data_IF_160587515169
#
_entry.id   IF_160587515169
#
_cell.length_a   1.000
_cell.length_b   1.000
_cell.length_c   1.000
_cell.angle_alpha   90.00
_cell.angle_beta   90.00
_cell.angle_gamma   90.00
#
_symmetry.space_group_name_H-M   'P 1'
#
loop_
_entity.id
_entity.type
_entity.pdbx_description
1 polymer ?
#
# COMPACT_ATOMS: atom_id res chain seq x y z
N UNK A 1 -2.89 -12.57 24.03
CA UNK A 1 -1.48 -12.26 23.66
C UNK A 1 -1.02 -13.38 24.77
N UNK A 2 -1.24 -14.33 25.78
CA UNK A 2 -0.85 -15.12 26.67
C UNK A 2 -0.65 -16.48 25.76
N UNK A 3 -1.30 -16.95 24.71
CA UNK A 3 -1.08 -18.25 23.56
C UNK A 3 0.38 -18.19 23.30
N UNK A 4 0.68 -17.47 22.27
CA UNK A 4 1.56 -17.24 21.73
C UNK A 4 3.21 -17.38 22.35
N UNK A 5 3.01 -16.55 24.12
CA UNK A 5 3.75 -17.27 24.95
C UNK A 5 4.52 -18.53 25.54
N UNK A 6 3.19 -18.83 25.78
CA UNK A 6 3.15 -20.32 25.80
C UNK A 6 4.35 -21.29 24.56
N UNK A 7 3.79 -21.01 23.13
CA UNK A 7 4.43 -21.89 22.16
C UNK A 7 5.63 -21.57 22.12
N UNK A 8 6.40 -20.54 22.61
CA UNK A 8 7.63 -19.92 22.37
C UNK A 8 8.62 -20.62 22.93
N UNK A 9 7.90 -20.72 24.60
CA UNK A 9 8.63 -21.88 25.67
C UNK A 9 8.78 -23.33 25.12
N UNK A 10 7.74 -24.06 24.56
CA UNK A 10 8.09 -25.35 24.16
C UNK A 10 8.98 -25.61 22.71
N UNK A 11 9.31 -24.84 22.28
CA UNK A 11 10.43 -24.74 21.03
C UNK A 11 11.96 -24.78 22.08
N UNK A 12 11.76 -23.84 22.99
CA UNK A 12 13.46 -24.00 23.45
C UNK A 12 13.56 -24.91 24.11
N UNK A 13 12.78 -26.58 24.60
CA UNK A 13 13.67 -27.33 25.30
C UNK A 13 14.13 -28.44 24.54
N UNK A 14 14.23 -29.09 23.11
CA UNK A 14 14.67 -29.78 22.52
C UNK A 14 16.41 -29.23 22.11
N UNK A 15 17.13 -30.11 22.30
CA UNK A 15 18.32 -29.88 21.43
C UNK A 15 17.88 -30.58 20.55
N UNK A 16 17.65 -29.43 19.74
CA UNK A 16 17.12 -30.03 18.14
C UNK A 16 18.53 -29.45 16.87
N UNK A 17 18.73 -30.09 16.28
CA UNK A 17 19.30 -30.49 14.79
C UNK A 17 18.70 -28.92 14.28
N UNK A 18 19.54 -27.63 13.57
CA UNK A 18 18.86 -26.52 12.81
C UNK A 18 17.39 -27.05 12.11
N UNK A 19 17.61 -28.27 11.27
CA UNK A 19 16.28 -28.44 10.73
C UNK A 19 14.70 -28.66 11.71
N UNK A 20 15.15 -28.85 12.93
CA UNK A 20 14.24 -28.91 13.95
C UNK A 20 13.31 -27.97 14.65
N UNK A 21 14.47 -26.77 14.74
CA UNK A 21 14.29 -25.46 14.70
C UNK A 21 12.99 -24.85 13.89
N UNK A 22 13.96 -24.68 12.57
CA UNK A 22 13.15 -24.49 11.52
C UNK A 22 11.86 -24.98 11.17
N UNK A 23 11.52 -26.06 11.02
CA UNK A 23 10.26 -27.30 11.30
C UNK A 23 9.61 -26.63 12.44
N UNK A 24 9.39 -26.24 13.44
CA UNK A 24 8.87 -25.85 14.36
C UNK A 24 8.32 -24.31 14.05
N UNK A 25 9.05 -23.55 13.47
CA UNK A 25 9.09 -22.01 12.40
C UNK A 25 7.89 -22.00 11.82
N UNK A 26 8.20 -22.52 10.26
CA UNK A 26 7.75 -22.74 9.31
C UNK A 26 6.26 -23.59 10.14
N UNK A 27 6.15 -24.37 11.11
CA UNK A 27 4.35 -24.76 11.19
C UNK A 27 3.90 -23.38 11.93
N UNK A 28 4.62 -23.00 12.77
CA UNK A 28 3.70 -21.60 13.32
C UNK A 28 3.36 -20.79 12.27
N UNK A 29 4.68 -20.27 11.82
CA UNK A 29 4.00 -19.71 10.72
C UNK A 29 2.77 -19.82 9.77
N UNK A 30 2.80 -21.20 9.40
CA UNK A 30 1.64 -21.94 8.56
C UNK A 30 0.47 -21.45 9.56
N UNK A 31 0.76 -21.62 10.28
CA UNK A 31 -0.54 -21.85 11.35
C UNK A 31 -1.12 -20.43 11.61
N UNK A 32 -0.23 -19.36 12.09
CA UNK A 32 -0.33 -17.91 12.10
C UNK A 32 -1.28 -17.21 11.17
N UNK A 33 -0.53 -17.70 9.93
CA UNK A 33 -1.13 -16.99 8.55
C UNK A 33 -2.35 -17.82 7.82
N UNK A 34 -2.56 -18.62 8.47
CA UNK A 34 -3.65 -19.59 7.93
C UNK A 34 -3.06 -20.79 6.52
N UNK A 35 -2.02 -21.01 6.42
CA UNK A 35 -1.58 -21.11 5.38
C UNK A 35 -1.55 -23.00 4.60
N UNK A 36 -2.23 -23.21 3.89
CA UNK A 36 -2.51 -24.51 3.22
C UNK A 36 -1.78 -24.72 1.84
N UNK A 37 -1.18 -25.88 1.48
CA UNK A 37 -0.71 -26.32 0.14
C UNK A 37 -1.55 -27.51 -0.65
N UNK A 38 -1.83 -27.61 -1.46
CA UNK A 38 -2.32 -28.67 -2.53
C UNK A 38 -1.31 -29.84 -2.40
N UNK A 39 -0.51 -29.75 -2.46
CA UNK A 39 0.44 -31.48 -1.77
C UNK A 39 2.03 -31.10 -1.27
N UNK A 40 2.62 -32.07 -1.37
CA UNK A 40 3.75 -31.91 -0.50
C UNK A 40 4.66 -31.09 -1.58
N UNK A 41 5.26 -31.85 -2.35
CA UNK A 41 6.14 -30.70 -3.55
C UNK A 41 6.01 -29.07 -3.23
N UNK A 42 4.22 -28.83 -3.77
CA UNK A 42 4.29 -27.09 -3.50
C UNK A 42 4.63 -26.64 -2.15
N UNK A 43 3.97 -27.54 -0.91
CA UNK A 43 4.56 -27.03 0.19
C UNK A 43 6.37 -27.21 0.50
N UNK A 44 6.86 -28.09 -0.33
CA UNK A 44 8.49 -27.98 0.27
C UNK A 44 8.93 -27.07 -0.45
N UNK A 45 8.59 -26.54 -1.91
CA UNK A 45 8.72 -25.41 -2.18
C UNK A 45 8.45 -24.33 -1.59
N UNK A 46 7.56 -23.93 -1.05
CA UNK A 46 7.03 -22.71 -0.51
C UNK A 46 8.09 -22.57 0.86
N UNK A 47 8.40 -23.62 1.68
CA UNK A 47 9.50 -23.51 2.57
C UNK A 47 10.43 -23.13 1.67
N UNK A 48 11.65 -23.59 1.00
CA UNK A 48 12.69 -23.86 0.76
C UNK A 48 12.28 -21.56 0.62
N UNK A 49 11.64 -21.25 -0.28
CA UNK A 49 11.62 -19.53 -0.55
C UNK A 49 11.29 -19.20 1.17
N UNK A 50 10.26 -20.02 1.94
CA UNK A 50 10.18 -19.46 3.41
C UNK A 50 11.63 -18.98 3.73
N UNK A 51 12.82 -20.13 3.86
CA UNK A 51 13.82 -20.45 4.83
C UNK A 51 14.97 -19.15 4.04
N UNK A 52 14.96 -19.46 2.61
CA UNK A 52 15.80 -17.86 2.20
C UNK A 52 15.07 -16.41 2.59
N UNK A 53 14.25 -16.04 2.63
CA UNK A 53 13.32 -14.98 3.03
C UNK A 53 13.80 -14.80 4.47
N UNK A 54 13.87 -16.02 5.44
CA UNK A 54 14.10 -15.94 6.71
C UNK A 54 15.51 -15.35 6.97
N UNK A 55 16.61 -15.67 5.95
CA UNK A 55 17.74 -15.64 6.00
C UNK A 55 18.27 -14.07 5.85
N UNK A 56 17.64 -14.45 4.34
CA UNK A 56 17.48 -12.28 4.84
C UNK A 56 16.87 -11.63 5.18
N UNK A 57 15.84 -11.72 6.38
CA UNK A 57 15.45 -10.81 7.41
C UNK A 57 16.44 -10.94 8.53
N UNK A 58 16.68 -11.81 8.70
CA UNK A 58 18.45 -12.47 9.84
C UNK A 58 18.95 -11.10 8.97
N UNK A 59 19.50 -11.76 7.94
CA UNK A 59 21.27 -10.89 7.65
C UNK A 59 20.74 -8.87 7.59
N UNK A 60 19.45 -8.53 7.18
CA UNK A 60 18.98 -7.35 6.81
C UNK A 60 19.14 -6.93 8.66
N UNK A 61 18.61 -7.31 9.46
CA UNK A 61 18.27 -7.18 11.05
C UNK A 61 19.50 -6.89 11.71
N UNK A 62 20.35 -7.83 11.24
CA UNK A 62 21.63 -8.29 11.81
C UNK A 62 22.63 -6.37 11.24
N UNK A 63 22.43 -6.21 10.31
CA UNK A 63 22.97 -4.94 9.63
C UNK A 63 22.48 -3.73 10.34
N UNK A 64 20.91 -3.88 10.47
CA UNK A 64 20.05 -2.55 11.20
C UNK A 64 20.78 -2.28 12.87
N UNK A 65 20.83 -3.65 13.51
CA UNK A 65 21.13 -3.06 14.70
C UNK A 65 22.39 -3.33 15.13
N UNK A 66 23.35 -2.83 13.89
CA UNK A 66 24.72 -2.04 13.74
C UNK A 66 24.42 -0.52 13.69
N UNK A 67 22.81 0.12 12.90
CA UNK A 67 22.71 0.96 12.88
C UNK A 67 23.04 1.46 11.40
N UNK A 68 23.17 0.60 10.87
CA UNK A 68 23.45 0.85 9.10
C UNK A 68 22.59 0.67 8.07
N UNK A 69 21.34 0.48 8.72
CA UNK A 69 20.02 0.22 8.07
C UNK A 69 19.24 1.32 9.19
N UNK A 70 18.33 1.89 8.22
CA UNK A 70 16.98 2.70 9.17
C UNK A 70 15.68 1.66 9.36
N UNK A 71 15.84 0.71 9.72
CA UNK A 71 14.46 0.28 8.89
C UNK A 71 14.83 -1.21 9.50
N UNK A 72 14.21 -2.24 9.84
CA UNK A 72 13.95 -3.69 10.13
C UNK A 72 13.16 -4.10 9.49
N UNK A 73 13.07 -5.43 9.32
CA UNK A 73 12.65 -6.25 8.23
C UNK A 73 11.74 -7.23 9.69
N UNK A 74 10.68 -7.61 8.97
CA UNK A 74 9.85 -9.27 9.57
C UNK A 74 8.89 -9.96 8.54
N UNK A 75 9.04 -11.55 8.85
CA UNK A 75 8.65 -12.27 7.97
C UNK A 75 6.96 -11.90 8.47
N UNK A 76 6.40 -12.07 7.54
CA UNK A 76 4.75 -11.62 7.36
C UNK A 76 4.11 -12.73 6.74
N UNK A 77 3.07 -12.68 6.04
CA UNK A 77 1.95 -13.52 5.53
C UNK A 77 2.25 -13.71 4.12
N UNK A 78 3.22 -12.96 3.42
CA UNK A 78 3.96 -12.82 2.34
C UNK A 78 5.13 -13.91 2.04
N UNK A 79 6.01 -14.32 3.43
CA UNK A 79 7.16 -15.10 3.31
C UNK A 79 7.35 -16.17 2.41
N UNK A 80 6.16 -17.07 1.51
CA UNK A 80 6.50 -18.00 0.89
C UNK A 80 6.56 -17.66 -0.51
N UNK A 81 6.74 -16.20 -0.55
CA UNK A 81 7.07 -15.97 -1.98
C UNK A 81 8.27 -15.62 -2.48
N UNK A 82 8.11 -15.98 -3.86
CA UNK A 82 9.39 -16.00 -4.91
C UNK A 82 10.20 -14.79 -5.27
N UNK A 83 11.22 -14.54 -4.98
CA UNK A 83 11.86 -12.96 -5.68
C UNK A 83 11.27 -13.28 -7.24
N UNK A 84 10.90 -12.24 -7.58
CA UNK A 84 10.49 -11.52 -8.99
C UNK A 84 9.54 -12.62 -9.54
N UNK A 85 9.53 -14.02 -9.62
CA UNK A 85 7.96 -14.37 -10.20
C UNK A 85 6.30 -14.55 -9.72
N UNK A 86 6.51 -14.68 -8.52
CA UNK A 86 5.18 -14.20 -8.29
C UNK A 86 5.12 -13.04 -7.37
N UNK A 87 5.91 -12.40 -7.24
CA UNK A 87 5.57 -10.78 -7.04
C UNK A 87 4.97 -9.94 -8.66
N UNK A 88 4.80 -10.85 -9.98
CA UNK A 88 4.30 -10.35 -10.97
C UNK A 88 2.92 -10.72 -11.18
N UNK A 89 2.48 -11.37 -9.58
CA UNK A 89 1.09 -11.38 -9.48
C UNK A 89 0.38 -10.35 -8.39
N UNK A 90 1.25 -10.13 -7.27
CA UNK A 90 1.25 -8.79 -6.94
C UNK A 90 1.02 -7.44 -6.97
N UNK A 91 2.60 -7.04 -7.94
CA UNK A 91 3.10 -6.28 -8.50
C UNK A 91 2.35 -5.68 -10.04
N UNK A 92 1.85 -4.42 -9.94
CA UNK A 92 1.07 -4.12 -10.87
C UNK A 92 2.57 -3.26 -11.91
N UNK A 93 2.85 -3.60 -13.28
CA UNK A 93 3.66 -3.04 -14.36
C UNK A 93 2.29 -1.77 -14.58
N UNK A 94 2.58 -1.00 -14.31
CA UNK A 94 2.07 0.43 -14.87
C UNK A 94 2.57 0.33 -16.51
N UNK A 95 1.94 -0.79 -17.22
CA UNK A 95 2.36 -0.47 -18.18
C UNK A 95 1.40 0.80 -18.96
N UNK A 96 2.23 1.32 -19.97
CA UNK A 96 1.34 2.54 -20.72
C UNK A 96 0.07 2.33 -21.86
N UNK A 97 -0.61 1.85 -20.55
CA UNK A 97 -2.25 1.91 -21.27
C UNK A 97 -3.08 2.93 -20.53
N UNK A 98 -2.68 4.39 -20.98
CA UNK A 98 -3.48 5.27 -20.84
C UNK A 98 -4.67 4.80 -21.50
N UNK A 99 -5.85 4.64 -20.51
CA UNK A 99 -6.96 4.88 -20.97
C UNK A 99 -7.23 5.91 -21.92
N UNK A 100 -8.27 6.61 -22.78
CA UNK A 100 -8.74 7.30 -23.43
C UNK A 100 -9.43 8.41 -22.50
N UNK A 101 -8.63 8.97 -21.44
CA UNK A 101 -9.38 9.94 -20.16
C UNK A 101 -9.75 11.30 -21.08
N UNK A 102 -11.28 11.32 -20.85
CA UNK A 102 -12.27 11.57 -21.74
C UNK A 102 -11.89 13.41 -21.18
N UNK A 103 -10.54 13.57 -20.37
CA UNK A 103 -10.70 15.04 -19.56
C UNK A 103 -9.25 14.93 -18.93
N UNK A 104 -8.53 15.90 -19.16
CA UNK A 104 -7.19 16.45 -19.20
C UNK A 104 -7.11 16.71 -17.37
N UNK A 105 -6.37 16.11 -16.71
CA UNK A 105 -6.54 16.56 -15.17
C UNK A 105 -6.33 17.89 -14.50
N UNK A 106 -6.52 18.71 -13.52
CA UNK A 106 -6.28 20.40 -13.33
C UNK A 106 -5.02 20.39 -13.10
N UNK A 107 -4.37 21.27 -13.67
CA UNK A 107 -2.71 21.76 -13.01
C UNK A 107 -2.94 21.84 -11.54
N UNK A 108 -1.72 21.24 -11.10
CA UNK A 108 -1.34 21.50 -9.56
C UNK A 108 -1.01 23.25 -9.33
N UNK A 109 -1.55 24.10 -8.97
CA UNK A 109 -1.32 25.28 -8.48
C UNK A 109 -0.59 25.60 -7.27
N UNK A 110 0.93 25.81 -7.00
CA UNK A 110 1.44 25.93 -6.16
C UNK A 110 1.09 27.53 -5.49
N UNK A 111 0.82 27.37 -3.68
CA UNK A 111 0.35 28.80 -3.44
C UNK A 111 1.65 28.67 -2.52
N UNK A 112 2.26 29.76 -2.91
CA UNK A 112 3.35 30.64 -2.45
C UNK A 112 3.35 31.06 -0.90
N UNK A 113 2.36 31.17 -0.49
CA UNK A 113 2.09 31.82 1.17
C UNK A 113 1.33 30.74 1.75
N UNK A 114 0.60 29.66 1.61
CA UNK A 114 0.42 28.26 2.53
C UNK A 114 1.65 27.93 3.49
N UNK A 115 1.74 28.52 4.82
CA UNK A 115 3.21 27.62 5.76
C UNK A 115 2.86 26.25 5.64
N UNK A 116 3.40 25.44 5.31
CA UNK A 116 3.09 23.79 5.44
C UNK A 116 4.04 23.44 6.27
N UNK A 117 3.14 22.80 7.51
CA UNK A 117 3.47 22.14 9.08
C UNK A 117 5.28 21.38 8.58
N UNK A 118 5.50 21.56 9.36
CA UNK A 118 6.90 20.57 9.56
C UNK A 118 6.66 19.21 9.33
N UNK A 119 5.71 18.74 9.95
CA UNK A 119 4.90 17.56 9.85
C UNK A 119 3.70 17.47 10.22
N UNK A 120 2.81 16.43 9.66
CA UNK A 120 1.66 15.82 9.36
C UNK A 120 1.29 14.58 9.36
N UNK A 121 0.24 14.41 10.00
CA UNK A 121 -0.45 12.75 10.38
C UNK A 121 -1.66 12.87 10.03
N UNK A 122 -2.80 12.44 9.05
CA UNK A 122 -3.78 12.94 8.94
C UNK A 122 -4.84 12.07 10.09
N UNK A 123 -3.80 10.45 10.06
CA UNK A 123 -4.80 9.51 10.60
C UNK A 123 -5.45 10.25 12.24
N UNK A 124 -4.43 11.23 12.90
CA UNK A 124 -4.35 11.98 14.10
C UNK A 124 -6.31 13.07 13.85
N UNK A 125 -6.07 13.64 12.72
CA UNK A 125 -7.04 14.43 12.45
C UNK A 125 -8.08 13.66 11.75
N UNK A 126 -8.44 12.42 11.87
CA UNK A 126 -9.40 11.70 11.79
C UNK A 126 -9.77 11.74 9.94
N UNK A 127 -9.04 11.56 9.26
CA UNK A 127 -8.86 11.74 7.59
C UNK A 127 -9.26 10.50 7.36
N UNK A 128 -8.48 9.71 7.71
CA UNK A 128 -7.85 8.16 6.99
C UNK A 128 -9.00 6.74 7.96
N UNK A 129 -9.26 6.25 7.39
CA UNK A 129 -10.42 5.20 7.40
C UNK A 129 -9.48 4.25 7.98
N UNK A 130 -9.58 2.60 8.16
CA UNK A 130 -9.03 1.91 8.71
C UNK A 130 -7.86 0.54 7.70
N UNK A 131 -7.14 -0.21 7.69
CA UNK A 131 -6.24 -0.48 7.02
C UNK A 131 -7.22 -1.90 6.23
N UNK A 132 -7.37 -1.98 5.34
CA UNK A 132 -7.58 -2.95 4.50
C UNK A 132 -6.94 -3.98 3.82
N UNK A 133 -7.35 -4.75 3.30
CA UNK A 133 -6.64 -5.81 2.67
C UNK A 133 -7.21 -6.22 1.45
N UNK A 134 -6.46 -6.18 0.26
CA UNK A 134 -6.92 -6.26 -1.27
C UNK A 134 -6.43 -8.00 -1.28
N UNK A 135 -6.13 -8.54 -0.40
CA UNK A 135 -5.92 -9.87 -1.16
C UNK A 135 -4.80 -10.12 -2.15
N UNK A 136 -5.18 -10.97 -2.46
CA UNK A 136 -3.94 -11.69 -4.47
C UNK A 136 -4.72 -10.69 -5.67
N UNK A 137 -5.49 -9.90 -5.31
CA UNK A 137 -6.27 -8.80 -6.28
C UNK A 137 -4.83 -7.98 -6.36
N UNK A 138 -4.98 -7.07 -7.98
CA UNK A 138 -3.92 -5.76 -7.72
C UNK A 138 -4.60 -5.01 -7.94
N UNK A 139 -5.64 -5.27 -7.27
CA UNK A 139 -6.81 -3.52 -6.63
C UNK A 139 -6.18 -2.40 -6.01
N UNK A 140 -4.91 -2.36 -5.31
CA UNK A 140 -4.25 -1.32 -5.03
C UNK A 140 -4.53 0.00 -5.33
N UNK A 141 -4.94 0.09 -6.77
CA UNK A 141 -5.12 1.70 -7.54
C UNK A 141 -6.48 1.91 -6.78
N UNK A 142 -7.50 0.70 -6.60
CA UNK A 142 -8.70 1.46 -5.83
C UNK A 142 -8.96 1.51 -4.77
N UNK A 143 -8.04 0.98 -4.06
CA UNK A 143 -7.82 1.53 -2.30
C UNK A 143 -7.02 2.29 -2.06
N UNK A 144 -6.27 2.81 -3.06
CA UNK A 144 -5.55 4.67 -2.85
C UNK A 144 -6.58 5.52 -3.47
N UNK A 145 -7.07 5.35 -4.64
CA UNK A 145 -8.30 5.88 -4.74
C UNK A 145 -8.92 6.63 -3.94
N UNK A 146 -10.25 5.40 -3.34
CA UNK A 146 -10.84 5.82 -2.64
C UNK A 146 -10.55 6.51 -0.89
N UNK A 147 -9.33 5.55 -0.63
CA UNK A 147 -8.74 6.73 0.94
C UNK A 147 -8.08 8.24 0.51
N UNK A 148 -8.14 8.14 -0.93
CA UNK A 148 -7.98 9.49 -0.97
C UNK A 148 -9.49 10.50 -1.31
N UNK A 149 -10.56 10.04 -1.70
CA UNK A 149 -11.67 10.59 -1.79
C UNK A 149 -12.65 10.39 -0.08
N UNK A 150 -11.95 8.96 0.12
CA UNK A 150 -12.75 9.46 1.95
C UNK A 150 -12.08 10.84 2.54
N UNK A 151 -11.00 10.94 2.36
CA UNK A 151 -9.84 11.76 2.99
C UNK A 151 -10.35 13.11 2.52
N UNK A 152 -11.10 13.34 1.38
CA UNK A 152 -11.72 15.26 0.74
C UNK A 152 -13.31 15.11 0.97
N UNK A 153 -13.82 13.75 1.02
CA UNK A 153 -15.02 13.98 1.94
C UNK A 153 -15.08 14.00 3.59
N UNK A 154 -14.50 13.90 4.17
CA UNK A 154 -13.87 14.09 5.60
C UNK A 154 -13.93 15.53 5.58
N UNK A 155 -13.31 16.13 4.70
CA UNK A 155 -12.24 17.78 4.90
C UNK A 155 -13.88 18.64 4.38
N UNK A 156 -14.34 18.12 3.80
CA UNK A 156 -15.94 18.52 3.18
C UNK A 156 -17.26 18.61 3.94
N UNK A 157 -17.26 17.62 4.75
CA UNK A 157 -18.12 17.38 5.49
C UNK A 157 -18.04 17.09 6.62
N UNK A 158 -16.73 16.66 7.49
CA UNK A 158 -16.34 16.41 9.08
C UNK A 158 -17.02 15.08 8.75
N UNK A 159 -17.46 14.25 8.00
CA UNK A 159 -17.86 13.11 8.40
C UNK A 159 -16.85 11.53 7.79
N UNK A 160 -16.45 11.22 8.23
CA UNK A 160 -15.56 9.95 7.73
C UNK A 160 -16.71 8.91 7.13
N UNK A 161 -16.93 8.36 5.79
CA UNK A 161 -17.63 7.37 5.38
C UNK A 161 -15.95 6.02 4.23
N UNK A 162 -15.95 5.45 4.92
CA UNK A 162 -15.69 4.19 4.36
C UNK A 162 -16.38 3.92 2.57
N UNK A 163 -15.45 3.96 2.03
CA UNK A 163 -16.01 3.98 0.25
C UNK A 163 -15.59 2.63 -0.45
N UNK A 164 -16.21 1.98 -0.93
CA UNK A 164 -15.93 0.49 -2.15
C UNK A 164 -14.93 0.81 -2.81
N UNK A 165 -13.79 0.22 -2.80
CA UNK A 165 -13.08 -0.28 -3.44
C UNK A 165 -13.57 -1.11 -4.87
N UNK A 166 -14.57 -2.50 -4.00
CA UNK A 166 -15.35 -3.23 -5.33
C UNK A 166 -15.99 -2.17 -6.03
N UNK A 167 -16.44 -1.32 -6.40
CA UNK A 167 -17.14 -0.36 -6.89
C UNK A 167 -16.18 0.28 -7.85
N UNK A 168 -14.92 0.59 -7.95
CA UNK A 168 -13.95 0.95 -8.51
C UNK A 168 -13.54 -0.21 -9.85
N UNK A 169 -13.52 -0.89 -8.59
CA UNK A 169 -12.81 -2.65 -9.68
C UNK A 169 -13.58 -3.35 -10.60
N UNK A 170 -14.97 -2.99 -10.34
CA UNK A 170 -16.16 -3.95 -11.04
C UNK A 170 -16.25 -2.46 -12.08
N UNK A 171 -17.07 -1.82 -11.95
CA UNK A 171 -17.36 -0.79 -12.80
C UNK A 171 -16.74 0.27 -13.76
N UNK A 172 -15.63 0.41 -13.47
CA UNK A 172 -14.55 1.27 -14.00
C UNK A 172 -13.33 0.54 -14.62
N UNK A 173 -13.77 -0.46 -14.98
CA UNK A 173 -12.46 -1.58 -16.07
C UNK A 173 -13.45 -1.70 -17.25
N UNK A 174 -13.54 -0.67 -17.73
CA UNK A 174 -13.64 -0.74 -19.61
C UNK A 174 -13.01 -0.23 -20.49
N UNK A 175 -13.18 -0.28 -21.50
CA UNK A 175 -12.07 0.50 -22.24
C UNK A 175 -11.96 1.82 -22.36
N UNK A 176 -12.84 2.10 -21.77
CA UNK A 176 -13.03 4.14 -21.57
C UNK A 176 -12.50 4.60 -20.18
N UNK A 177 -12.20 3.80 -19.20
CA UNK A 177 -11.14 4.05 -18.47
C UNK A 177 -9.99 3.28 -18.02
N UNK A 178 -9.92 2.21 -19.17
CA UNK A 178 -8.33 1.20 -19.22
C UNK A 178 -8.08 0.45 -17.58
N UNK A 179 -8.99 0.44 -16.96
CA UNK A 179 -8.81 -0.22 -15.81
C UNK A 179 -9.15 -1.75 -15.84
N UNK A 180 -8.19 -2.43 -15.54
CA UNK A 180 -8.28 -4.11 -15.44
C UNK A 180 -9.21 -4.83 -14.89
N UNK A 181 -9.33 -4.35 -13.37
CA UNK A 181 -10.17 -5.10 -12.23
C UNK A 181 -9.27 -5.33 -11.52
N UNK A 182 -9.65 -6.78 -11.31
CA UNK A 182 -8.55 -7.02 -10.40
C UNK A 182 -6.94 -7.65 -10.32
N UNK A 183 -7.45 -7.33 -12.36
CA UNK A 183 -5.17 -7.34 -12.70
C UNK A 183 -5.11 -6.33 -12.91
N UNK A 184 -5.40 -4.92 -12.64
CA UNK A 184 -4.80 -3.34 -11.97
C UNK A 184 -5.49 -2.42 -12.50
N UNK A 185 -5.20 -0.94 -12.70
CA UNK A 185 -5.65 0.38 -12.82
C UNK A 185 -4.60 1.38 -12.46
N UNK A 186 -5.55 2.30 -13.13
CA UNK A 186 -4.87 3.69 -12.37
C UNK A 186 -6.08 4.81 -11.53
N UNK A 187 -5.35 5.09 -10.65
CA UNK A 187 -5.99 6.28 -10.12
C UNK A 187 -6.49 7.32 -10.36
N UNK A 188 -6.01 8.12 -11.39
CA UNK A 188 -6.69 9.35 -12.32
C UNK A 188 -7.88 8.58 -13.05
N UNK A 189 -7.81 7.63 -13.75
CA UNK A 189 -8.90 6.85 -14.15
C UNK A 189 -10.37 6.49 -13.27
N UNK A 190 -9.66 6.10 -11.98
CA UNK A 190 -10.82 5.74 -11.10
C UNK A 190 -11.99 7.23 -11.12
N UNK A 191 -10.74 8.31 -10.34
CA UNK A 191 -11.62 9.33 -10.41
C UNK A 191 -12.42 9.80 -11.34
N UNK A 192 -11.82 9.94 -12.38
CA UNK A 192 -12.36 9.92 -13.75
C UNK A 192 -13.75 9.51 -13.93
N UNK A 193 -13.74 7.92 -13.56
CA UNK A 193 -15.17 6.71 -13.49
C UNK A 193 -16.42 7.96 -12.61
N UNK A 194 -15.89 7.98 -11.14
CA UNK A 194 -16.32 8.56 -10.23
C UNK A 194 -17.26 9.96 -10.68
N UNK A 195 -16.23 10.60 -11.67
CA UNK A 195 -16.82 11.75 -11.79
C UNK A 195 -17.98 11.74 -13.13
N UNK A 196 -17.88 10.97 -13.67
CA UNK A 196 -19.38 10.57 -14.71
C UNK A 196 -19.90 9.79 -14.21
N UNK A 197 -19.52 8.84 -13.23
CA UNK A 197 -21.12 8.13 -12.79
C UNK A 197 -21.56 9.10 -11.61
N UNK A 198 -21.27 9.97 -11.68
CA UNK A 198 -22.32 10.95 -10.42
C UNK A 198 -21.85 10.26 -9.22
N UNK A 199 -20.73 9.63 -8.79
CA UNK A 199 -20.49 9.29 -7.34
C UNK A 199 -19.95 7.68 -7.22
N UNK A 200 -19.78 7.43 -5.95
CA UNK A 200 -18.99 5.80 -5.69
C UNK A 200 -19.59 5.04 -4.64
N UNK A 201 -20.14 4.35 -4.51
CA UNK A 201 -20.94 3.67 -3.33
C UNK A 201 -19.80 3.65 -2.23
N UNK A 202 -20.88 3.31 -0.72
CA UNK A 202 -19.98 3.17 0.46
C UNK A 202 -19.50 1.49 0.60
N UNK A 203 -18.59 1.69 1.35
CA UNK A 203 -18.14 -0.19 1.56
C UNK A 203 -19.19 -0.82 2.02
N UNK A 204 -19.91 -0.37 2.30
CA UNK A 204 -21.59 -1.36 3.47
C UNK A 204 -22.80 -1.12 2.50
N UNK A 205 -22.52 -0.63 1.64
CA UNK A 205 -23.60 -0.80 0.36
C UNK A 205 -22.92 -1.68 -0.73
N UNK A 206 -21.82 -1.94 -0.29
CA UNK A 206 -21.22 -2.25 -1.94
C UNK A 206 -19.57 -2.94 -1.94
N UNK A 207 -19.61 -4.30 -0.55
CA UNK A 207 -18.64 -4.68 -0.22
C UNK A 207 -17.38 -4.99 -0.99
N UNK A 208 -16.13 -5.43 -0.23
CA UNK A 208 -14.93 -6.04 -0.69
C UNK A 208 -14.93 -7.32 -0.93
N UNK A 209 -15.23 -8.13 -1.92
CA UNK A 209 -16.11 -9.77 -2.11
C UNK A 209 -15.63 -10.02 -2.99
N UNK A 210 -14.19 -9.38 -4.03
CA UNK A 210 -13.42 -10.02 -5.46
C UNK A 210 -14.49 -10.39 -6.31
N UNK A 211 -15.83 -10.05 -5.79
CA UNK A 211 -16.69 -10.66 -7.47
C UNK A 211 -17.51 -9.36 -7.88
N UNK A 212 -17.50 -9.55 -9.20
CA UNK A 212 -18.35 -8.39 -10.10
C UNK A 212 -19.99 -8.06 -9.49
N UNK A 213 -19.91 -7.13 -8.89
CA UNK A 213 -21.61 -6.97 -9.35
C UNK A 213 -21.89 -5.38 -9.52
N UNK A 214 -21.38 -5.05 -10.95
CA UNK A 214 -21.90 -3.41 -10.85
C UNK A 214 -23.10 -2.96 -11.18
N UNK A 215 -23.64 -2.29 -9.54
CA UNK A 215 -24.78 -1.56 -8.90
C UNK A 215 -24.43 -0.38 -8.08
N UNK A 216 -24.85 0.51 -9.24
CA UNK A 216 -24.14 2.49 -8.58
C UNK A 216 -25.54 2.91 -8.17
N UNK A 217 -26.66 2.35 -8.11
CA UNK A 217 -27.36 2.91 -7.42
C UNK A 217 -27.42 3.66 -6.15
N UNK A 218 -26.65 3.39 -4.90
CA UNK A 218 -26.45 3.79 -3.75
C UNK A 218 -25.10 4.64 -3.89
N UNK A 219 -25.11 5.93 -4.08
CA UNK A 219 -23.69 6.76 -3.95
C UNK A 219 -23.35 7.88 -2.83
N UNK A 220 -22.50 6.75 -1.94
CA UNK A 220 -21.98 7.75 -0.60
C UNK A 220 -21.19 9.10 -1.23
N UNK A 221 -20.84 9.34 -2.16
CA UNK A 221 -19.36 10.35 -2.39
C UNK A 221 -19.62 10.80 -3.76
N UNK A 222 -19.01 12.13 -4.16
CA UNK A 222 -18.93 12.15 -5.60
C UNK A 222 -17.64 13.43 -5.66
N UNK A 223 -16.61 13.10 -6.42
CA UNK A 223 -15.83 14.43 -6.81
C UNK A 223 -16.27 15.03 -8.38
N UNK A 224 -15.67 16.58 -8.54
CA UNK A 224 -15.66 17.45 -9.65
C UNK A 224 -14.85 17.31 -10.43
N UNK A 225 -13.39 17.19 -10.06
CA UNK A 225 -12.58 16.80 -10.56
C UNK A 225 -11.46 16.34 -9.78
N UNK A 226 -10.32 16.38 -10.37
CA UNK A 226 -8.95 15.62 -10.15
C UNK A 226 -7.73 16.33 -10.31
N UNK A 227 -6.41 16.70 -9.10
CA UNK A 227 -5.52 16.93 -9.54
C UNK A 227 -4.42 15.83 -9.93
N UNK A 228 -3.60 16.01 -10.84
CA UNK A 228 -1.87 15.54 -10.60
C UNK A 228 -0.83 16.64 -10.18
N UNK A 229 0.01 16.24 -9.51
CA UNK A 229 1.03 16.77 -8.84
C UNK A 229 2.24 16.86 -10.21
N UNK A 230 3.05 17.60 -10.29
CA UNK A 230 4.18 17.59 -11.24
C UNK A 230 4.92 16.66 -10.92
N UNK A 231 5.71 15.57 -11.57
CA UNK A 231 6.24 14.28 -12.03
C UNK A 231 7.15 14.53 -11.05
N UNK A 232 8.18 13.62 -10.33
CA UNK A 232 8.82 13.86 -9.24
C UNK A 232 9.11 14.88 -8.76
N UNK A 233 8.06 15.63 -8.55
CA UNK A 233 8.35 16.71 -7.34
C UNK A 233 8.08 16.74 -5.61
N UNK A 234 8.74 16.23 -4.97
CA UNK A 234 8.80 16.05 -3.72
C UNK A 234 8.14 17.13 -3.24
N UNK A 235 8.51 18.19 -3.14
CA UNK A 235 8.05 19.93 -2.50
C UNK A 235 6.44 20.02 -2.99
N UNK A 236 6.29 19.45 -3.90
CA UNK A 236 5.16 19.69 -4.72
C UNK A 236 3.82 18.71 -4.03
N UNK A 237 4.29 17.26 -3.56
CA UNK A 237 3.80 16.67 -2.58
C UNK A 237 3.88 16.88 -1.18
N UNK A 238 4.65 17.43 -0.76
CA UNK A 238 4.95 17.92 0.70
C UNK A 238 3.84 18.90 0.66
N UNK A 239 3.54 20.07 -0.24
CA UNK A 239 2.64 21.29 -0.31
C UNK A 239 1.14 20.70 -0.19
N UNK A 240 1.11 19.33 -1.05
CA UNK A 240 -0.43 18.84 -1.56
C UNK A 240 -0.54 18.18 -0.04
N UNK A 241 0.29 17.40 0.87
CA UNK A 241 0.23 16.21 1.54
C UNK A 241 -0.12 17.75 3.01
N UNK A 242 0.29 18.78 2.97
CA UNK A 242 0.12 19.42 4.18
C UNK A 242 -0.74 20.26 4.26
N UNK A 243 -1.49 20.57 3.12
CA UNK A 243 -2.89 21.76 2.62
C UNK A 243 -3.91 21.14 2.56
N UNK A 244 -3.62 19.78 1.92
CA UNK A 244 -4.78 19.41 1.19
C UNK A 244 -5.85 17.99 2.10
N UNK A 245 -4.78 17.44 2.57
CA UNK A 245 -5.23 15.96 2.87
C UNK A 245 -4.48 14.93 2.38
N UNK A 246 -5.08 13.46 2.14
CA UNK A 246 -4.22 12.53 2.23
C UNK A 246 -4.16 12.21 0.70
N UNK A 247 -3.59 11.78 -0.12
CA UNK A 247 -2.69 11.94 -1.47
C UNK A 247 -2.54 10.70 -2.00
N UNK A 248 -2.80 10.17 -3.17
CA UNK A 248 -2.86 8.71 -3.69
C UNK A 248 -1.59 8.97 -4.67
N UNK A 249 -0.44 7.96 -4.07
CA UNK A 249 1.10 7.82 -4.78
C UNK A 249 0.79 6.63 -5.24
N UNK A 250 1.77 6.20 -5.87
CA UNK A 250 2.41 5.57 -6.41
C UNK A 250 3.56 5.24 -6.73
N UNK A 251 4.56 3.81 -6.36
CA UNK A 251 5.25 3.41 -5.71
C UNK A 251 6.57 2.20 -6.70
N UNK A 252 7.46 2.13 -6.73
CA UNK A 252 8.28 0.82 -7.12
C UNK A 252 8.57 -0.10 -5.64
N UNK A 253 7.74 -1.34 -5.31
CA UNK A 253 7.34 -2.45 -4.38
C UNK A 253 7.97 -3.52 -4.20
N UNK A 254 8.23 -3.60 -5.85
CA UNK A 254 9.07 -5.09 -6.33
C UNK A 254 9.96 -5.44 -5.19
N UNK A 255 11.04 -4.72 -4.56
CA UNK A 255 12.25 -5.00 -3.42
C UNK A 255 11.33 -6.06 -2.23
N UNK A 256 12.21 -7.47 -2.13
CA UNK A 256 11.91 -8.39 -0.76
C UNK A 256 11.71 -7.16 0.69
N UNK A 257 13.05 -6.60 0.67
CA UNK A 257 12.60 -5.18 1.79
C UNK A 257 11.90 -4.32 1.66
N UNK A 258 11.48 -4.11 1.24
CA UNK A 258 9.84 -3.46 1.02
C UNK A 258 8.41 -4.03 0.88
N UNK A 259 8.53 -5.84 0.77
CA UNK A 259 7.87 -6.58 1.19
C UNK A 259 7.83 -7.21 2.52
N UNK A 260 8.78 -7.46 3.15
CA UNK A 260 9.35 -7.67 4.36
C UNK A 260 9.60 -6.48 5.71
N UNK A 261 9.05 -5.02 5.03
CA UNK A 261 9.02 -4.25 5.62
C UNK A 261 8.46 -4.59 6.99
N UNK A 262 9.06 -3.87 8.10
CA UNK A 262 8.57 -3.75 9.57
C UNK A 262 8.16 -3.05 10.16
N UNK A 263 9.51 -1.76 10.59
CA UNK A 263 9.23 -0.88 11.21
C UNK A 263 10.44 0.22 10.52
N UNK A 264 10.77 1.15 10.94
CA UNK A 264 11.79 2.65 10.81
C UNK A 264 11.87 3.41 9.53
N UNK A 265 12.56 4.32 9.11
CA UNK A 265 12.42 4.70 7.91
C UNK A 265 12.85 4.00 6.57
N UNK A 266 12.30 3.52 5.98
CA UNK A 266 12.33 2.54 4.67
C UNK A 266 13.30 3.27 3.48
N UNK A 267 14.44 2.96 3.65
CA UNK A 267 15.10 3.28 2.78
C UNK A 267 16.16 2.56 1.99
N UNK A 268 16.00 2.44 0.38
CA UNK A 268 16.69 1.69 -0.53
C UNK A 268 16.90 2.03 -1.43
N UNK A 269 18.50 2.29 -1.67
CA UNK A 269 19.68 2.74 -2.93
C UNK A 269 18.75 1.71 -4.35
N UNK A 270 18.61 0.92 -4.85
CA UNK A 270 18.33 0.12 -5.11
C UNK A 270 16.83 0.14 -5.35
N UNK A 271 15.93 0.48 -5.26
CA UNK A 271 14.48 0.72 -5.45
C UNK A 271 14.98 1.71 -6.09
N UNK A 272 14.17 1.65 -7.31
CA UNK A 272 13.66 2.61 -8.66
C UNK A 272 12.52 3.54 -8.53
N UNK A 273 12.06 3.93 -10.21
CA UNK A 273 11.17 4.52 -10.42
C UNK A 273 10.14 3.80 -11.50
N UNK A 274 10.55 2.49 -11.52
CA UNK A 274 9.16 1.71 -11.89
C UNK A 274 7.99 1.09 -11.08
N UNK A 275 7.03 2.02 -11.08
CA UNK A 275 6.10 1.81 -10.04
C UNK A 275 5.13 0.62 -10.43
N UNK A 276 5.00 0.10 -9.38
CA UNK A 276 4.14 -1.00 -9.01
C UNK A 276 3.12 -1.37 -8.25
N UNK A 277 2.91 -0.62 -7.90
CA UNK A 277 2.07 0.07 -6.38
C UNK A 277 1.65 0.72 -6.04
N UNK A 278 0.32 1.20 -5.93
CA UNK A 278 -0.62 2.31 -5.66
C UNK A 278 -0.85 2.16 -4.11
N UNK A 279 -0.78 3.20 -3.41
CA UNK A 279 -0.14 3.96 -1.90
C UNK A 279 -1.16 5.03 -1.82
N UNK A 280 -1.65 5.43 -0.09
CA UNK A 280 -1.81 6.59 0.22
C UNK A 280 -1.07 7.48 0.53
N UNK A 281 -0.76 8.46 0.46
CA UNK A 281 0.30 9.39 1.67
C UNK A 281 -0.60 9.97 2.60
N UNK A 282 -0.14 9.38 3.66
CA UNK A 282 -1.43 10.35 4.98
C UNK A 282 -0.80 11.16 5.75
N UNK A 283 0.84 11.80 5.75
CA UNK A 283 1.60 12.69 6.63
C UNK A 283 2.74 12.26 5.87
N UNK A 284 3.68 13.12 6.98
CA UNK A 284 4.97 13.49 6.76
C UNK A 284 5.44 13.75 7.91
N UNK A 285 7.11 13.63 8.34
CA UNK A 285 7.72 14.01 9.13
C UNK A 285 9.45 13.65 9.28
N UNK A 286 9.60 13.36 10.18
CA UNK A 286 10.90 13.35 10.65
C UNK A 286 11.80 11.77 11.70
N UNK A 287 12.07 11.00 11.98
CA UNK A 287 12.27 10.22 12.77
C UNK A 287 14.25 9.73 12.93
N UNK A 288 13.98 9.89 13.98
CA UNK A 288 16.00 10.20 14.28
C UNK A 288 16.58 11.32 13.17
N UNK A 289 16.12 11.94 12.96
CA UNK A 289 16.93 12.98 11.79
C UNK A 289 16.70 13.01 10.10
N UNK A 290 16.29 11.62 10.24
CA UNK A 290 15.79 11.14 8.84
C UNK A 290 14.51 11.66 8.71
N UNK A 291 14.38 12.16 7.44
CA UNK A 291 13.05 12.97 6.87
C UNK A 291 12.21 11.41 5.89
N UNK A 292 10.34 11.34 6.43
CA UNK A 292 9.71 10.24 5.56
C UNK A 292 8.31 11.21 5.50
N UNK A 293 8.35 10.06 4.59
CA UNK A 293 6.53 10.00 3.96
C UNK A 293 6.00 8.95 4.78
N UNK A 294 4.99 8.96 5.50
CA UNK A 294 3.88 8.35 6.13
C UNK A 294 2.98 8.04 5.07
N UNK A 295 2.93 6.48 4.74
CA UNK A 295 2.30 5.82 3.54
C UNK A 295 0.99 4.58 3.86
N UNK A 296 0.08 4.46 3.44
CA UNK A 296 -1.13 3.60 4.07
C UNK A 296 -0.88 2.65 2.81
N UNK A 297 -0.81 1.43 3.12
CA UNK A 297 -1.16 0.43 2.44
C UNK A 297 -2.26 -0.39 2.63
N UNK A 298 -2.79 -1.18 1.54
CA UNK A 298 -3.28 -2.07 1.30
C UNK A 298 -3.34 -3.92 1.40
N UNK A 299 -2.56 -4.08 2.50
CA UNK A 299 -2.12 -5.37 2.68
C UNK A 299 -2.05 -5.82 4.29
N UNK A 300 -3.47 -5.65 4.66
CA UNK A 300 -3.34 -5.41 6.02
C UNK A 300 -2.92 -5.00 6.75
N UNK A 301 -3.26 -5.70 8.16
CA UNK A 301 -2.63 -4.53 9.45
C UNK A 301 -1.50 -5.25 9.92
N UNK A 302 -1.01 -6.65 9.46
CA UNK A 302 0.03 -7.68 9.66
C UNK A 302 1.28 -7.18 9.00
N UNK A 303 1.43 -6.55 7.70
CA UNK A 303 2.39 -5.85 7.00
C UNK A 303 3.00 -4.25 8.05
N UNK A 304 4.26 -4.19 7.56
CA UNK A 304 4.81 -2.97 7.98
C UNK A 304 3.89 -2.32 9.27
N UNK A 305 4.08 -1.37 9.36
CA UNK A 305 3.50 -0.45 10.91
C UNK A 305 2.26 -0.60 10.76
N UNK A 306 1.85 -1.39 11.26
CA UNK A 306 0.05 -1.82 11.39
C UNK A 306 -0.82 -1.30 9.95
N UNK A 307 -0.14 -2.23 8.98
CA UNK A 307 -0.33 -1.26 7.74
C UNK A 307 -0.22 -0.04 6.84
N UNK A 308 0.89 0.08 7.83
CA UNK A 308 2.19 1.67 7.08
C UNK A 308 3.45 1.73 7.27
N UNK A 309 3.58 2.39 5.93
CA UNK A 309 5.49 2.37 5.95
C UNK A 309 5.60 3.55 5.76
N UNK A 310 6.94 3.87 6.75
CA UNK A 310 7.63 4.97 6.51
C UNK A 310 8.47 5.20 5.43
N UNK A 311 8.67 5.81 4.09
CA UNK A 311 9.35 5.90 3.28
C UNK A 311 10.00 6.93 3.20
N UNK A 312 11.69 7.30 2.93
CA UNK A 312 12.37 7.93 3.05
C UNK A 312 12.25 9.16 2.52
N UNK A 313 12.44 10.54 2.86
CA UNK A 313 11.51 11.61 2.23
C UNK A 313 13.05 12.70 1.70
N UNK A 314 13.31 13.35 0.56
CA UNK A 314 14.12 14.24 0.47
C UNK A 314 15.26 13.75 -0.36
N UNK A 315 14.91 12.24 -0.69
CA UNK A 315 16.05 11.18 -1.38
C UNK A 315 15.60 10.99 -3.08
N UNK A 316 16.06 11.91 -3.51
CA UNK A 316 15.89 12.10 -5.14
C UNK A 316 14.71 11.23 -5.13
N UNK A 317 13.16 11.54 -4.77
CA UNK A 317 12.41 10.72 -5.21
C UNK A 317 12.74 9.55 -4.94
N UNK A 318 12.69 8.86 -3.86
CA UNK A 318 13.30 7.15 -3.68
C UNK A 318 12.08 6.47 -3.96
N UNK A 319 12.24 5.65 -4.80
CA UNK A 319 10.97 4.42 -5.05
C UNK A 319 9.78 4.97 -5.68
N UNK A 320 9.92 6.28 -6.47
CA UNK A 320 9.23 7.01 -7.34
C UNK A 320 7.77 7.39 -7.12
N UNK A 321 8.00 7.80 -5.14
CA UNK A 321 6.73 7.92 -4.72
C UNK A 321 5.86 9.47 -5.24
N UNK A 322 6.90 10.29 -5.61
CA UNK A 322 6.51 11.44 -6.53
C UNK A 322 6.31 11.58 -7.69
N UNK A 323 6.96 9.94 -8.55
CA UNK A 323 6.49 10.14 -10.25
C UNK A 323 4.90 9.90 -10.29
N UNK A 324 3.64 9.34 -9.15
CA UNK A 324 2.67 9.67 -9.43
C UNK A 324 2.22 10.50 -8.73
N UNK A 325 1.45 11.22 -8.02
CA UNK A 325 1.03 11.37 -6.99
C UNK A 325 -0.59 12.23 -7.81
N UNK A 326 -1.86 11.90 -6.93
CA UNK A 326 -3.31 12.56 -7.22
C UNK A 326 -3.71 12.66 -5.92
N UNK A 327 -5.29 13.94 -6.43
CA UNK A 327 -6.16 13.83 -5.53
C UNK A 327 -7.65 14.34 -5.93
N UNK A 328 -8.38 13.96 -5.86
CA UNK A 328 -9.58 14.51 -5.90
C UNK A 328 -10.39 15.73 -5.55
N UNK A 329 -11.21 16.60 -6.03
CA UNK A 329 -11.62 17.70 -5.86
C UNK A 329 -13.52 17.88 -5.60
N UNK A 330 -13.56 17.83 -4.17
CA UNK A 330 -15.17 17.69 -3.93
C UNK A 330 -15.81 18.71 -3.96
#
# INVERSE_FOLDING_TARGET
MLGSILLFSLCLRAAATSDSWLDCHWNLWKVTYNKTYPNEEEEESCRELWEENLKLITEHNLVASLGLHSYELSMNHMGDLVNGFNLKRHSFLFGHCGGNLTRAPSPFIRTSRAAVPDSIDWREKGYVTKVKDQGAHRSCWAFSAVGALEGQLFKKTGKLVDLSPQNLVDCSSTPKYGNLGSDGGWVDSAFQYVIDNQGINSEASYPYTGRCHCNSSDRAANCSDYIRLPEGDEEALKQALGTIGPISVAVDSSRLEFIFYKRGVYSDAYCTKNLDHAMLAVGYGTLNGQDYWLVKNSWGTNWGEEGYIRMARNKNDQCGIAQFACYPIM
#
